data_IF_523995556417
#
_entry.id   IF_523995556417
#
_cell.length_a   1.000
_cell.length_b   1.000
_cell.length_c   1.000
_cell.angle_alpha   90.00
_cell.angle_beta   90.00
_cell.angle_gamma   90.00
#
_symmetry.space_group_name_H-M   'P 1'
#
loop_
_entity.id
_entity.type
_entity.pdbx_description
1 polymer ?
#
# COMPACT_ATOMS: atom_id res chain seq x y z
N UNK A 1 -6.91 -23.97 -8.33
CA UNK A 1 -6.34 -24.64 -8.96
C UNK A 1 -5.18 -24.66 -8.33
N UNK A 2 -4.05 -23.71 -8.97
CA UNK A 2 -2.44 -23.52 -8.87
C UNK A 2 -2.12 -24.43 -7.62
N UNK A 3 -2.42 -24.25 -6.14
CA UNK A 3 -2.49 -25.11 -5.35
C UNK A 3 -2.07 -26.40 -5.13
N UNK A 4 -2.89 -26.88 -5.47
CA UNK A 4 -3.71 -28.15 -5.52
C UNK A 4 -2.81 -28.99 -7.04
N UNK A 5 -3.05 -28.52 -7.94
CA UNK A 5 -1.71 -28.71 -9.23
C UNK A 5 -0.64 -29.41 -8.42
N UNK A 6 0.27 -28.22 -7.91
CA UNK A 6 1.38 -28.12 -7.37
C UNK A 6 1.84 -29.29 -5.79
N UNK A 7 0.49 -29.74 -5.03
CA UNK A 7 0.80 -30.69 -4.26
C UNK A 7 0.15 -32.39 -4.87
N UNK A 8 -0.30 -32.46 -5.87
CA UNK A 8 -0.70 -33.47 -6.99
C UNK A 8 1.06 -33.86 -7.35
N UNK A 9 1.45 -32.66 -8.37
CA UNK A 9 2.63 -32.81 -8.66
C UNK A 9 3.87 -33.72 -7.73
N UNK A 10 3.66 -32.52 -6.61
CA UNK A 10 4.46 -33.33 -5.70
C UNK A 10 4.31 -34.57 -5.14
N UNK A 11 3.07 -35.05 -4.93
CA UNK A 11 2.65 -36.69 -4.75
C UNK A 11 2.95 -37.58 -5.63
N UNK A 12 3.06 -37.26 -6.56
CA UNK A 12 3.09 -38.12 -7.91
C UNK A 12 4.73 -38.42 -7.91
N UNK A 13 5.59 -37.36 -7.90
CA UNK A 13 6.93 -37.80 -7.88
C UNK A 13 6.79 -38.54 -6.42
N UNK A 14 6.60 -38.04 -5.42
CA UNK A 14 6.93 -38.57 -3.88
C UNK A 14 6.37 -40.06 -4.28
N UNK A 15 5.02 -40.47 -4.85
CA UNK A 15 4.91 -41.91 -4.87
C UNK A 15 5.79 -42.74 -5.88
N UNK A 16 6.15 -42.06 -7.05
CA UNK A 16 6.69 -42.60 -8.13
C UNK A 16 8.16 -43.25 -7.54
N UNK A 17 8.56 -42.11 -6.64
CA UNK A 17 10.52 -42.36 -5.91
C UNK A 17 9.88 -43.68 -5.35
N UNK A 18 8.49 -43.57 -4.47
CA UNK A 18 8.45 -44.94 -3.27
C UNK A 18 8.59 -46.31 -3.89
N UNK A 19 7.85 -46.22 -5.47
CA UNK A 19 7.79 -47.16 -6.06
C UNK A 19 8.62 -48.06 -6.75
N UNK A 20 9.70 -46.82 -7.36
CA UNK A 20 11.13 -47.19 -7.86
C UNK A 20 12.02 -47.47 -7.50
N UNK A 21 12.00 -46.74 -5.68
CA UNK A 21 12.97 -46.54 -5.20
C UNK A 21 13.66 -47.71 -3.72
N UNK A 22 12.59 -48.68 -4.19
CA UNK A 22 12.21 -50.21 -3.33
C UNK A 22 11.58 -50.07 -1.88
N UNK A 23 10.67 -49.47 -1.91
CA UNK A 23 9.26 -48.79 -1.00
C UNK A 23 10.41 -48.08 0.31
N UNK A 24 11.37 -47.02 -0.14
CA UNK A 24 11.82 -46.27 0.91
C UNK A 24 11.35 -45.57 1.23
N UNK A 25 10.62 -45.07 2.72
CA UNK A 25 9.40 -44.22 2.37
C UNK A 25 9.92 -42.87 3.18
N UNK A 26 11.18 -43.26 4.12
CA UNK A 26 11.59 -41.66 4.39
C UNK A 26 12.53 -40.98 2.73
N UNK A 27 13.21 -41.76 1.87
CA UNK A 27 13.64 -40.66 0.84
C UNK A 27 12.25 -40.66 -0.01
N UNK A 28 11.14 -41.28 0.04
CA UNK A 28 10.13 -40.69 -1.08
C UNK A 28 9.48 -39.34 -0.35
N UNK A 29 9.42 -39.22 0.78
CA UNK A 29 9.05 -38.16 2.30
C UNK A 29 9.84 -36.99 2.03
N UNK A 30 11.20 -37.29 1.86
CA UNK A 30 12.41 -36.04 1.33
C UNK A 30 12.04 -35.57 -0.22
N UNK A 31 12.07 -36.49 -1.32
CA UNK A 31 11.24 -35.85 -2.09
C UNK A 31 10.34 -35.05 -2.73
N UNK A 32 9.10 -35.43 -1.93
CA UNK A 32 8.02 -35.05 -1.85
C UNK A 32 8.14 -33.62 -1.62
N UNK A 33 8.66 -33.20 -0.15
CA UNK A 33 9.16 -31.90 0.54
C UNK A 33 9.80 -31.17 -0.47
N UNK A 34 10.92 -31.34 -0.69
CA UNK A 34 11.81 -31.15 -1.72
C UNK A 34 11.24 -30.19 -3.02
N UNK A 35 10.25 -31.30 -3.63
CA UNK A 35 9.97 -30.42 -5.01
C UNK A 35 8.47 -29.74 -4.61
N UNK A 36 8.07 -29.91 -3.56
CA UNK A 36 6.87 -29.11 -3.01
C UNK A 36 7.71 -27.48 -2.21
N UNK A 37 8.75 -27.46 -2.01
CA UNK A 37 9.06 -26.11 -1.76
C UNK A 37 9.39 -25.62 -2.75
N UNK A 38 10.09 -26.47 -3.84
CA UNK A 38 10.62 -25.87 -5.23
C UNK A 38 9.62 -25.64 -6.14
N UNK A 39 8.38 -26.05 -5.60
CA UNK A 39 7.10 -25.27 -6.96
C UNK A 39 6.73 -24.06 -6.07
N UNK A 40 6.84 -24.04 -4.52
CA UNK A 40 5.98 -23.25 -4.15
C UNK A 40 7.16 -21.78 -3.89
N UNK A 41 8.21 -21.98 -4.26
CA UNK A 41 9.09 -20.57 -4.18
C UNK A 41 8.71 -20.16 -5.54
N UNK A 42 8.37 -18.66 -5.28
CA UNK A 42 8.54 -17.38 -6.63
C UNK A 42 9.62 -17.64 -6.72
N UNK A 43 9.60 -17.77 -8.46
CA UNK A 43 10.54 -17.37 -9.11
C UNK A 43 10.98 -15.98 -8.41
N UNK A 44 12.48 -15.60 -9.24
CA UNK A 44 12.74 -13.94 -8.65
C UNK A 44 12.17 -13.21 -10.02
N UNK A 45 11.30 -12.87 -10.27
CA UNK A 45 10.84 -11.92 -11.17
C UNK A 45 11.66 -10.84 -11.45
N UNK A 46 13.00 -10.97 -12.48
CA UNK A 46 13.27 -9.16 -12.83
C UNK A 46 11.86 -8.40 -12.97
N UNK A 47 12.47 -7.81 -12.00
CA UNK A 47 11.16 -6.88 -12.33
C UNK A 47 11.97 -5.55 -13.50
N UNK A 48 11.67 -4.73 -14.11
CA UNK A 48 11.94 -3.94 -15.15
C UNK A 48 12.49 -3.14 -14.31
N UNK A 49 13.59 -2.33 -13.92
CA UNK A 49 14.11 -1.22 -13.51
C UNK A 49 13.42 0.37 -13.66
N UNK A 50 13.06 0.59 -15.17
CA UNK A 50 12.43 1.44 -15.27
C UNK A 50 10.57 1.46 -14.89
N UNK A 51 10.00 0.53 -15.00
CA UNK A 51 8.27 0.24 -14.24
C UNK A 51 8.58 0.91 -12.71
N UNK A 52 9.74 0.08 -11.96
CA UNK A 52 10.00 -0.08 -10.63
C UNK A 52 10.49 1.89 -10.31
N UNK A 53 10.98 2.69 -11.36
CA UNK A 53 10.81 3.91 -11.09
C UNK A 53 9.60 5.13 -11.19
N UNK A 54 9.24 4.55 -12.14
CA UNK A 54 7.82 5.30 -12.59
C UNK A 54 6.96 4.58 -11.26
N UNK A 55 6.64 3.71 -11.32
CA UNK A 55 5.64 3.45 -9.92
C UNK A 55 6.02 4.26 -8.86
N UNK A 56 7.21 4.39 -8.31
CA UNK A 56 7.55 4.81 -7.71
C UNK A 56 7.43 6.59 -7.70
N UNK A 57 7.75 7.53 -9.22
CA UNK A 57 7.12 8.55 -9.15
C UNK A 57 5.76 8.79 -8.97
N UNK A 58 5.01 8.19 -9.29
CA UNK A 58 3.66 8.03 -9.27
C UNK A 58 3.01 8.19 -7.69
N UNK A 59 3.71 7.52 -7.29
CA UNK A 59 3.34 7.44 -5.49
C UNK A 59 3.54 8.73 -4.85
N UNK A 60 4.78 9.43 -5.34
CA UNK A 60 5.30 10.55 -4.34
C UNK A 60 4.55 11.97 -5.47
N UNK A 61 4.16 11.61 -6.41
CA UNK A 61 3.13 13.05 -7.54
C UNK A 61 1.96 12.88 -6.77
N UNK A 62 1.43 11.53 -5.98
CA UNK A 62 0.42 11.63 -6.13
C UNK A 62 0.35 12.08 -3.98
N UNK A 63 1.40 11.84 -3.57
CA UNK A 63 1.49 12.52 -2.06
C UNK A 63 2.12 14.14 -1.88
N UNK A 64 2.74 14.45 -3.00
CA UNK A 64 2.66 16.13 -3.10
C UNK A 64 1.43 16.47 -3.22
N UNK A 65 0.66 16.23 -4.68
CA UNK A 65 -0.26 16.62 -4.52
C UNK A 65 -1.64 16.90 -3.94
N UNK A 66 -1.81 15.44 -2.50
CA UNK A 66 -2.42 16.03 -1.08
C UNK A 66 -2.01 17.03 -0.70
N UNK A 67 -0.65 16.61 0.12
CA UNK A 67 -0.42 17.75 0.86
C UNK A 67 -0.67 18.93 -0.23
N UNK A 68 -0.12 19.58 -1.03
CA UNK A 68 -0.36 20.77 -1.81
C UNK A 68 -2.00 21.12 -1.98
N UNK A 69 -3.08 20.24 -1.59
CA UNK A 69 -4.50 20.49 -1.38
C UNK A 69 -4.58 21.33 0.28
N UNK A 70 -4.04 20.23 1.48
CA UNK A 70 -4.41 20.31 1.81
C UNK A 70 -4.03 21.33 2.78
N UNK A 71 -2.46 21.85 1.72
CA UNK A 71 -2.11 23.57 2.50
C UNK A 71 -3.05 24.68 1.93
N UNK A 72 -3.51 24.24 0.90
CA UNK A 72 -4.53 25.54 0.32
C UNK A 72 -5.71 25.87 1.11
N UNK A 73 -6.45 24.38 1.79
CA UNK A 73 -7.50 24.23 2.19
C UNK A 73 -7.15 25.20 3.83
N UNK A 74 -6.15 24.80 4.26
CA UNK A 74 -5.77 25.18 5.56
C UNK A 74 -5.71 26.71 5.17
N UNK A 75 -4.94 27.76 4.32
CA UNK A 75 -4.78 28.92 3.59
C UNK A 75 -6.42 29.56 3.51
N UNK A 76 -6.88 28.90 3.12
CA UNK A 76 -8.39 29.09 2.84
C UNK A 76 -9.08 29.58 3.98
N UNK A 77 -9.05 28.70 5.00
CA UNK A 77 -9.38 28.63 6.89
C UNK A 77 -8.66 29.64 7.17
N UNK A 78 -7.54 30.22 7.05
CA UNK A 78 -6.93 31.49 7.53
C UNK A 78 -7.59 32.47 7.34
N UNK A 79 -7.68 32.45 5.71
CA UNK A 79 -7.86 33.91 5.01
C UNK A 79 -9.91 34.50 5.63
N UNK A 80 -10.68 33.37 5.73
CA UNK A 80 -11.84 33.15 6.36
C UNK A 80 -11.93 33.63 8.00
N UNK A 81 -10.94 33.04 8.97
CA UNK A 81 -11.22 33.34 10.26
C UNK A 81 -10.52 34.58 10.27
N UNK A 82 -9.70 35.41 9.49
CA UNK A 82 -8.88 36.44 9.65
C UNK A 82 -10.00 37.63 9.28
N UNK A 83 -10.92 37.12 7.93
CA UNK A 83 -11.83 38.34 7.59
C UNK A 83 -13.17 38.20 8.89
N UNK A 84 -13.35 36.97 9.54
CA UNK A 84 -14.30 37.45 10.48
C UNK A 84 -13.85 38.30 11.54
N UNK A 85 -12.76 38.14 12.05
CA UNK A 85 -12.22 38.86 13.36
C UNK A 85 -12.17 40.34 12.78
N UNK A 86 -11.46 40.86 11.47
CA UNK A 86 -11.76 41.68 11.12
C UNK A 86 -13.29 42.72 11.04
N UNK A 87 -14.33 41.70 10.19
CA UNK A 87 -15.61 41.92 10.66
C UNK A 87 -16.01 42.82 12.29
N UNK A 88 -15.91 41.16 13.13
CA UNK A 88 -16.26 41.66 14.49
C UNK A 88 -15.24 42.66 15.28
N UNK A 89 -14.35 43.08 14.67
CA UNK A 89 -13.87 44.69 15.03
C UNK A 89 -14.58 45.30 14.64
N UNK A 90 -14.80 45.57 13.45
CA UNK A 90 -15.47 46.56 13.20
C UNK A 90 -16.66 47.00 13.50
N UNK A 91 -17.43 45.59 13.99
CA UNK A 91 -18.96 45.88 14.51
C UNK A 91 -18.58 46.34 15.58
N UNK A 92 -17.80 45.78 16.34
CA UNK A 92 -17.40 46.62 18.05
C UNK A 92 -17.10 47.86 18.33
N UNK A 93 -16.47 48.53 17.42
CA UNK A 93 -15.94 50.04 16.96
C UNK A 93 -16.77 51.19 16.61
N UNK A 94 -18.24 50.23 15.55
CA UNK A 94 -18.93 50.95 15.45
C UNK A 94 -20.47 50.78 16.30
N UNK A 95 -19.97 50.16 17.13
CA UNK A 95 -20.88 49.81 18.32
C UNK A 95 -20.63 51.10 19.44
N UNK A 96 -19.43 50.66 19.74
CA UNK A 96 -19.11 51.62 20.69
C UNK A 96 -18.68 53.46 20.62
N UNK A 97 -18.73 53.58 19.10
CA UNK A 97 -19.27 54.97 18.73
C UNK A 97 -20.82 55.22 18.77
N UNK A 98 -21.64 54.13 18.62
CA UNK A 98 -22.71 54.83 18.50
C UNK A 98 -22.92 54.95 20.28
N UNK A 99 -22.46 54.35 21.02
CA UNK A 99 -22.76 54.12 22.26
C UNK A 99 -22.37 55.36 23.03
N UNK A 100 -21.36 56.04 22.91
CA UNK A 100 -20.74 57.15 23.19
C UNK A 100 -20.88 58.16 22.57
N UNK A 101 -21.87 58.36 21.71
CA UNK A 101 -22.15 59.52 21.05
C UNK A 101 -24.15 60.08 21.95
N UNK A 102 -24.68 58.86 22.90
CA UNK A 102 -25.77 59.50 23.32
C UNK A 102 -25.29 59.82 24.85
#
# INVERSE_FOLDING_TARGET
MQVFLKLLFAAIVGSTWYHFGGGDAAMALIFFFVILGVLFMKPIRYQDPKRREEYMQRIRDSRERKIALENERLEELRRLKKNALEQEEKLKKDFEQRINKR
#
